data_IF_341503478248
#
_entry.id   IF_341503478248
#
_cell.length_a   1.000
_cell.length_b   1.000
_cell.length_c   1.000
_cell.angle_alpha   90.00
_cell.angle_beta   90.00
_cell.angle_gamma   90.00
#
_symmetry.space_group_name_H-M   'P 1'
#
loop_
_entity.id
_entity.type
_entity.pdbx_description
1 polymer ?
#
# COMPACT_ATOMS: atom_id res chain seq x y z
N UNK A 1 -1.38 -8.38 5.24
CA UNK A 1 -2.61 -7.49 5.98
C UNK A 1 -1.87 -6.92 7.16
N UNK A 2 -3.13 -5.99 7.98
CA UNK A 2 -2.82 -5.43 9.55
C UNK A 2 -3.43 -6.25 10.86
N UNK A 3 -2.85 -5.58 12.17
CA UNK A 3 -2.83 -7.19 13.24
C UNK A 3 -4.38 -5.57 13.82
N UNK A 4 -4.16 -4.46 13.69
CA UNK A 4 -4.65 -3.43 14.05
C UNK A 4 -6.16 -3.81 13.11
N UNK A 5 -6.57 -4.15 11.80
CA UNK A 5 -7.63 -3.81 10.90
C UNK A 5 -8.25 -5.69 11.26
N UNK A 6 -7.59 -6.85 11.19
CA UNK A 6 -8.61 -7.97 10.96
C UNK A 6 -7.95 -8.80 12.86
N UNK A 7 -7.51 -8.54 13.72
CA UNK A 7 -7.23 -8.69 15.03
C UNK A 7 -8.53 -7.40 15.83
N UNK A 8 -9.19 -6.57 15.17
CA UNK A 8 -9.91 -5.79 15.60
C UNK A 8 -11.67 -5.96 15.65
N UNK A 9 -12.03 -5.94 17.88
CA UNK A 9 -13.54 -6.62 17.96
C UNK A 9 -14.35 -5.79 16.72
N UNK A 10 -14.06 -5.00 16.72
CA UNK A 10 -15.65 -4.50 15.32
C UNK A 10 -15.30 -5.45 14.63
N UNK A 11 -14.35 -6.47 13.84
CA UNK A 11 -14.48 -7.03 12.17
C UNK A 11 -14.28 -8.46 13.30
N UNK A 12 -14.23 -9.14 14.13
CA UNK A 12 -13.83 -10.57 13.83
C UNK A 12 -13.47 -10.95 15.45
N UNK A 13 -14.99 -10.40 15.98
CA UNK A 13 -15.02 -10.72 17.63
C UNK A 13 -14.68 -11.87 18.52
N UNK A 14 -14.83 -12.84 17.44
CA UNK A 14 -15.27 -14.28 18.18
C UNK A 14 -13.90 -15.29 16.94
N UNK A 15 -13.30 -14.53 16.49
CA UNK A 15 -12.50 -16.00 15.61
C UNK A 15 -11.19 -15.02 16.13
N UNK A 16 -9.88 -16.34 16.39
CA UNK A 16 -9.07 -16.59 16.63
C UNK A 16 -7.60 -16.05 15.81
N UNK A 17 -6.59 -15.69 15.63
CA UNK A 17 -5.86 -14.89 14.43
C UNK A 17 -5.66 -16.03 13.42
N UNK A 18 -5.63 -17.14 13.87
CA UNK A 18 -5.14 -18.57 13.36
C UNK A 18 -6.43 -18.66 12.42
N UNK A 19 -7.92 -19.04 12.53
CA UNK A 19 -8.62 -18.86 12.13
C UNK A 19 -9.40 -17.77 11.35
N UNK A 20 -8.42 -16.21 11.52
CA UNK A 20 -8.32 -15.44 10.33
C UNK A 20 -8.16 -15.71 9.57
N UNK A 21 -6.32 -16.36 9.74
CA UNK A 21 -5.67 -16.60 8.45
C UNK A 21 -6.28 -17.44 7.59
N UNK A 22 -6.21 -18.74 8.44
CA UNK A 22 -7.22 -19.56 7.25
C UNK A 22 -8.17 -19.31 6.40
N UNK A 23 -9.56 -18.74 7.25
CA UNK A 23 -10.34 -17.55 6.30
C UNK A 23 -10.08 -17.28 5.28
N UNK A 24 -9.19 -16.54 5.67
CA UNK A 24 -8.63 -15.64 4.04
C UNK A 24 -7.43 -15.79 3.24
N UNK A 25 -7.01 -17.07 3.44
CA UNK A 25 -6.20 -17.75 2.37
C UNK A 25 -7.04 -18.31 1.88
N UNK A 26 -8.10 -19.47 2.54
CA UNK A 26 -8.99 -19.80 1.53
C UNK A 26 -10.07 -18.69 0.63
N UNK A 27 -10.43 -17.48 1.08
CA UNK A 27 -10.99 -16.90 0.46
C UNK A 27 -10.63 -16.28 -0.86
N UNK A 28 -9.16 -15.68 -0.64
CA UNK A 28 -8.53 -15.56 -1.90
C UNK A 28 -7.37 -16.50 -2.39
N UNK A 29 -7.38 -17.46 -1.85
CA UNK A 29 -6.78 -18.75 -2.73
C UNK A 29 -5.11 -18.47 -2.33
N UNK A 30 -4.80 -17.82 -1.21
CA UNK A 30 -3.41 -17.67 -1.18
C UNK A 30 -2.95 -18.77 -0.47
N UNK A 31 -1.47 -19.07 -0.63
CA UNK A 31 -0.51 -19.52 0.36
C UNK A 31 -0.20 -19.55 1.62
N UNK A 32 0.72 -17.69 2.07
CA UNK A 32 1.14 -17.31 3.18
C UNK A 32 0.05 -16.05 3.22
N UNK A 33 -0.62 -15.85 4.23
CA UNK A 33 -0.79 -14.77 4.84
C UNK A 33 0.44 -13.72 6.01
N UNK A 34 0.99 -12.37 5.20
CA UNK A 34 1.92 -11.97 5.97
C UNK A 34 1.57 -10.56 6.77
N UNK A 35 1.84 -10.84 8.16
CA UNK A 35 0.71 -9.91 8.99
C UNK A 35 2.01 -8.56 9.44
N UNK A 36 1.57 -7.29 9.22
CA UNK A 36 1.95 -6.11 9.60
C UNK A 36 1.08 -5.88 10.86
N UNK A 37 2.32 -4.49 11.76
CA UNK A 37 1.20 -3.67 12.79
C UNK A 37 0.42 -2.87 12.43
N UNK A 38 0.41 -1.70 12.86
CA UNK A 38 -0.47 -1.05 12.60
C UNK A 38 -0.97 0.18 11.25
N UNK A 39 -1.98 0.62 10.98
CA UNK A 39 -2.11 1.31 9.88
C UNK A 39 -1.90 2.84 10.18
N UNK A 40 -2.46 3.49 9.22
CA UNK A 40 -1.91 5.09 9.34
C UNK A 40 -3.09 6.13 10.60
N UNK A 41 -2.58 6.41 11.55
CA UNK A 41 -3.30 7.23 12.50
C UNK A 41 -4.84 8.35 11.51
N UNK A 42 -5.88 7.97 12.52
CA UNK A 42 -7.24 8.50 11.74
C UNK A 42 -7.67 7.68 10.66
N UNK A 43 -7.25 6.65 10.38
CA UNK A 43 -7.73 5.60 9.69
C UNK A 43 -9.10 5.20 9.98
N UNK A 44 -10.26 5.39 9.20
CA UNK A 44 -11.35 4.95 9.52
C UNK A 44 -11.48 3.76 9.04
N UNK A 45 -10.76 2.95 8.65
CA UNK A 45 -11.15 1.46 8.36
C UNK A 45 -10.38 0.74 9.33
N UNK A 46 -9.69 0.91 10.29
CA UNK A 46 -9.03 0.44 11.59
C UNK A 46 -8.12 -0.13 10.61
N UNK A 47 -7.17 0.71 9.86
CA UNK A 47 -5.83 0.31 9.47
C UNK A 47 -5.60 -0.68 8.21
N UNK A 48 -6.49 -0.30 7.30
CA UNK A 48 -6.32 -1.10 6.12
C UNK A 48 -4.86 -1.42 5.42
N UNK A 49 -4.39 -2.79 5.36
CA UNK A 49 -3.02 -2.17 4.44
C UNK A 49 -2.52 -1.59 3.10
N UNK A 50 -3.82 -1.72 2.43
CA UNK A 50 -3.31 -0.87 1.01
C UNK A 50 -3.37 0.73 1.01
N UNK A 51 -3.22 1.18 2.58
CA UNK A 51 -2.69 2.31 2.90
C UNK A 51 -1.42 2.76 3.27
N UNK A 52 -0.50 1.36 3.80
CA UNK A 52 0.65 1.58 4.08
C UNK A 52 1.70 0.69 3.31
N UNK A 53 1.27 -0.29 2.51
CA UNK A 53 1.97 -1.33 1.47
C UNK A 53 1.22 -1.50 0.44
N UNK A 54 1.94 -2.23 -0.35
CA UNK A 54 1.57 -2.78 -1.58
C UNK A 54 1.95 -3.73 -2.38
N UNK A 55 1.66 -4.87 -2.87
CA UNK A 55 2.41 -5.61 -4.23
C UNK A 55 2.21 -4.91 -5.21
N UNK A 56 3.68 -4.91 -6.02
CA UNK A 56 3.37 -4.16 -7.29
C UNK A 56 3.47 -5.30 -8.57
N UNK A 57 4.51 -6.05 -7.50
CA UNK A 57 4.83 -7.12 -8.56
C UNK A 57 5.35 -8.49 -7.58
N UNK A 58 5.38 -9.71 -7.86
CA UNK A 58 6.30 -10.53 -7.14
C UNK A 58 7.03 -10.86 -6.24
N UNK A 59 7.22 -10.43 -5.32
CA UNK A 59 7.97 -10.32 -4.16
C UNK A 59 8.83 -8.45 -4.39
N UNK A 60 8.10 -7.86 -4.76
CA UNK A 60 7.99 -6.19 -4.69
C UNK A 60 7.32 -5.58 -3.78
N UNK A 61 7.44 -5.02 -2.68
CA UNK A 61 5.87 -4.21 -1.85
C UNK A 61 7.10 -2.45 -2.08
N UNK A 62 5.52 -2.23 -2.33
CA UNK A 62 5.89 -0.66 -2.20
C UNK A 62 5.06 -0.19 -0.58
N UNK A 63 5.95 0.66 0.12
CA UNK A 63 5.55 1.36 1.48
C UNK A 63 6.04 2.41 0.93
N UNK A 64 5.59 3.41 2.00
CA UNK A 64 5.54 4.65 2.75
C UNK A 64 6.83 5.00 3.37
N UNK A 65 7.90 5.61 3.62
CA UNK A 65 8.66 6.12 4.88
C UNK A 65 8.65 7.45 5.11
N UNK A 66 8.48 7.95 6.66
CA UNK A 66 8.42 9.07 7.00
C UNK A 66 9.51 10.51 6.22
N UNK A 67 9.62 11.46 6.01
CA UNK A 67 10.47 12.28 5.51
C UNK A 67 10.74 13.56 6.19
N UNK A 68 9.82 13.45 7.48
CA UNK A 68 9.62 14.56 8.27
C UNK A 68 9.94 14.69 10.09
N UNK A 69 10.64 15.20 10.47
CA UNK A 69 10.53 14.81 11.95
C UNK A 69 8.96 14.56 12.53
N UNK A 70 8.12 15.55 11.89
CA UNK A 70 6.86 15.78 12.27
C UNK A 70 5.96 15.23 11.76
N UNK A 71 6.95 13.96 10.78
CA UNK A 71 5.07 13.13 10.47
C UNK A 71 4.51 12.55 11.15
N UNK A 72 3.16 12.58 10.93
CA UNK A 72 2.55 11.44 12.57
C UNK A 72 2.36 10.32 11.88
N UNK A 73 2.69 9.61 11.51
CA UNK A 73 3.30 8.39 11.08
C UNK A 73 4.47 7.90 10.88
N UNK A 74 5.26 8.93 11.75
CA UNK A 74 6.65 8.00 11.27
C UNK A 74 7.11 6.99 12.43
N UNK A 75 6.74 6.71 13.38
CA UNK A 75 6.75 5.80 14.15
C UNK A 75 6.22 4.04 13.16
N UNK A 76 4.90 4.79 13.23
CA UNK A 76 4.38 3.41 12.39
C UNK A 76 4.67 2.81 11.24
N UNK A 77 5.26 3.66 10.28
CA UNK A 77 5.80 3.89 8.93
C UNK A 77 7.32 3.03 9.26
N UNK A 78 7.54 3.53 10.19
CA UNK A 78 9.39 2.89 10.25
C UNK A 78 9.49 1.71 10.95
N UNK A 79 8.25 1.15 11.21
CA UNK A 79 8.22 0.22 11.99
C UNK A 79 7.81 -1.18 10.51
N UNK A 80 6.78 -0.85 10.03
CA UNK A 80 6.08 -1.49 9.05
C UNK A 80 7.25 -1.58 8.13
N UNK A 81 8.31 -1.08 7.83
CA UNK A 81 9.50 -1.31 7.13
C UNK A 81 10.09 -2.25 7.32
N UNK A 82 10.50 -1.95 8.77
CA UNK A 82 11.26 -3.19 9.31
C UNK A 82 10.71 -4.72 9.08
N UNK A 83 9.28 -4.84 9.61
CA UNK A 83 8.53 -5.80 9.36
C UNK A 83 8.46 -6.09 8.38
N UNK A 84 8.68 -5.30 7.01
CA UNK A 84 8.41 -6.07 5.37
C UNK A 84 9.60 -6.27 5.07
N UNK A 85 10.87 -6.04 5.56
CA UNK A 85 12.21 -6.11 5.23
C UNK A 85 12.10 -7.82 5.46
N UNK A 86 12.12 -8.16 7.05
CA UNK A 86 12.14 -9.26 7.82
C UNK A 86 11.46 -10.22 7.00
N UNK A 87 10.10 -10.21 6.39
CA UNK A 87 8.83 -10.85 5.78
C UNK A 87 9.53 -11.95 4.30
N UNK A 88 9.12 -12.92 4.15
CA UNK A 88 9.08 -13.64 2.92
C UNK A 88 7.51 -14.36 2.65
N UNK A 89 7.74 -14.01 0.90
CA UNK A 89 6.64 -14.59 0.48
C UNK A 89 6.98 -16.01 0.56
N UNK A 90 5.63 -16.88 -0.17
CA UNK A 90 4.81 -17.84 -0.42
C UNK A 90 6.18 -19.07 -1.04
N UNK A 91 6.71 -18.75 -1.63
CA UNK A 91 8.15 -19.11 -1.59
C UNK A 91 9.54 -19.18 -0.99
N UNK A 92 9.34 -18.32 0.09
CA UNK A 92 10.48 -17.98 1.14
C UNK A 92 11.65 -17.03 0.33
N UNK A 93 11.31 -16.39 -0.60
CA UNK A 93 11.94 -15.26 -1.24
C UNK A 93 11.83 -14.17 -0.29
N UNK A 94 13.01 -13.42 0.28
CA UNK A 94 12.51 -11.95 1.24
C UNK A 94 11.90 -11.19 0.16
N UNK A 95 11.17 -10.16 0.68
CA UNK A 95 10.21 -8.89 0.46
C UNK A 95 11.60 -7.45 -0.60
N UNK A 96 11.31 -7.39 -1.48
CA UNK A 96 12.32 -5.71 -1.97
C UNK A 96 11.29 -5.07 -1.38
N UNK A 97 11.55 -4.28 -1.04
CA UNK A 97 10.75 -2.84 -0.12
C UNK A 97 11.17 -1.86 -0.73
N UNK A 98 10.51 -1.25 -1.87
CA UNK A 98 10.44 -0.14 -2.44
C UNK A 98 9.82 1.28 -1.42
N UNK A 99 10.59 2.12 -1.39
CA UNK A 99 10.49 3.64 -0.18
C UNK A 99 9.53 4.03 -1.31
N UNK A 100 8.68 5.21 -0.42
CA UNK A 100 7.98 6.18 -1.45
C UNK A 100 7.84 6.62 0.27
N UNK A 101 8.16 8.50 -0.31
CA UNK A 101 7.77 9.31 0.63
C UNK A 101 6.65 9.67 0.96
N UNK A 102 6.19 9.53 2.40
CA UNK A 102 4.89 9.70 3.20
C UNK A 102 4.13 11.46 2.48
N UNK A 103 3.51 11.66 2.58
CA UNK A 103 2.79 13.10 2.10
C UNK A 103 2.79 13.89 3.50
N UNK A 104 3.15 13.42 4.56
CA UNK A 104 3.19 14.04 5.54
C UNK A 104 2.38 14.73 6.80
N UNK A 105 2.01 15.50 6.97
CA UNK A 105 1.12 15.85 7.76
C UNK A 105 -0.15 16.63 6.66
N UNK A 106 -1.13 16.03 6.18
CA UNK A 106 -2.10 16.43 5.65
C UNK A 106 -3.49 16.49 6.96
N UNK A 107 -4.17 17.51 6.44
CA UNK A 107 -5.00 17.82 7.44
C UNK A 107 -6.48 18.46 6.76
N UNK A 108 -7.31 17.74 7.35
CA UNK A 108 -8.90 18.08 6.70
C UNK A 108 -9.24 20.00 6.96
N UNK A 109 -10.86 20.72 7.44
CA UNK A 109 -10.77 21.34 7.49
C UNK A 109 -10.95 21.70 9.21
N UNK A 110 -11.29 20.65 9.64
CA UNK A 110 -11.46 20.90 10.99
C UNK A 110 -10.18 20.94 11.73
N UNK A 111 -9.08 20.82 10.91
CA UNK A 111 -7.08 20.51 11.36
C UNK A 111 -7.05 18.97 11.94
N UNK A 112 -7.84 18.57 11.61
CA UNK A 112 -7.20 16.73 12.21
C UNK A 112 -6.46 16.37 11.20
N UNK A 113 -5.88 15.41 11.50
CA UNK A 113 -4.88 14.39 10.65
C UNK A 113 -5.67 13.78 9.98
N UNK A 114 -5.34 13.81 8.45
CA UNK A 114 -5.98 12.71 7.55
C UNK A 114 -5.17 11.20 7.50
N UNK A 115 -5.72 10.25 6.90
CA UNK A 115 -4.53 9.27 6.69
C UNK A 115 -3.90 8.73 5.51
N UNK A 116 -3.34 10.42 5.18
CA UNK A 116 -3.19 10.48 3.50
C UNK A 116 -2.28 9.43 3.04
N UNK A 117 -2.23 8.69 2.04
CA UNK A 117 -1.08 7.50 1.77
C UNK A 117 -1.18 7.60 -0.07
N UNK A 118 0.57 8.05 -0.60
CA UNK A 118 0.60 7.87 -1.81
C UNK A 118 0.22 6.12 -2.49
N UNK A 119 0.56 5.11 -1.68
CA UNK A 119 0.56 3.96 -2.07
C UNK A 119 -1.11 3.69 -2.28
N UNK A 120 -2.09 3.82 -1.78
CA UNK A 120 -3.41 3.85 -2.02
C UNK A 120 -3.80 4.48 -3.33
N UNK A 121 -2.76 3.95 -4.62
CA UNK A 121 -2.78 4.56 -5.97
C UNK A 121 -3.84 3.29 -6.59
N UNK A 122 -4.40 3.52 -7.67
CA UNK A 122 -5.52 2.15 -8.79
C UNK A 122 -3.99 2.19 -9.87
N UNK A 123 -4.59 1.21 -10.31
CA UNK A 123 -3.71 0.46 -11.11
C UNK A 123 -4.84 0.15 -12.57
N UNK A 124 -4.79 0.68 -12.96
CA UNK A 124 -5.62 0.13 -14.61
C UNK A 124 -4.87 -0.54 -15.81
N UNK A 125 -5.61 -0.82 -16.72
CA UNK A 125 -4.90 -1.67 -17.96
C UNK A 125 -3.65 -0.92 -18.38
N UNK A 126 -3.47 0.53 -19.16
CA UNK A 126 -2.73 1.58 -19.43
C UNK A 126 -2.58 2.93 -18.59
N UNK A 127 -2.98 2.86 -17.75
CA UNK A 127 -2.28 3.72 -16.13
C UNK A 127 -2.63 3.31 -14.69
N UNK A 128 -1.48 4.40 -14.03
CA UNK A 128 -1.65 4.34 -12.71
C UNK A 128 -1.88 5.63 -11.95
N UNK A 129 -3.11 5.81 -11.41
CA UNK A 129 -3.38 6.86 -10.85
C UNK A 129 -2.73 7.01 -9.33
N UNK A 130 -1.85 7.82 -9.11
CA UNK A 130 -1.78 8.19 -7.78
C UNK A 130 -2.21 8.73 -6.79
N UNK A 131 -2.58 9.05 -5.95
CA UNK A 131 -3.27 10.01 -4.95
C UNK A 131 -2.21 11.04 -4.43
N UNK A 132 -2.51 12.46 -4.85
CA UNK A 132 -1.69 13.69 -4.27
C UNK A 132 -2.88 14.84 -3.17
N UNK A 133 -2.09 15.14 -2.35
CA UNK A 133 -2.55 16.04 -1.30
C UNK A 133 -1.92 17.55 -1.15
N UNK A 134 -1.56 18.21 -2.45
CA UNK A 134 -0.62 19.15 -2.14
C UNK A 134 0.65 19.13 -1.18
N UNK A 135 1.31 18.13 -1.15
CA UNK A 135 2.49 17.78 -0.47
C UNK A 135 3.41 18.39 -1.34
N UNK A 136 4.76 18.83 -0.14
CA UNK A 136 5.69 19.23 -1.23
C UNK A 136 6.90 17.63 -1.99
N UNK A 137 5.95 16.43 -1.42
CA UNK A 137 6.57 14.93 -1.93
C UNK A 137 5.56 14.73 -2.76
N UNK A 138 4.93 15.29 -3.50
CA UNK A 138 3.91 14.62 -4.37
C UNK A 138 4.22 14.09 -5.92
N UNK A 139 5.37 14.99 -6.27
CA UNK A 139 6.08 14.97 -7.48
C UNK A 139 7.16 13.42 -7.41
N UNK A 140 7.61 13.67 -5.99
CA UNK A 140 8.72 12.65 -5.91
C UNK A 140 7.90 11.67 -5.62
N UNK A 141 6.81 11.33 -4.83
CA UNK A 141 6.26 9.67 -4.85
C UNK A 141 5.10 9.74 -6.15
N UNK A 142 4.59 10.46 -7.02
CA UNK A 142 4.35 10.10 -8.42
C UNK A 142 5.62 9.29 -9.38
N UNK A 143 6.99 9.82 -9.43
CA UNK A 143 7.91 10.07 -10.16
C UNK A 143 8.21 7.95 -9.79
N UNK A 144 8.58 8.13 -8.46
CA UNK A 144 8.83 6.81 -7.54
C UNK A 144 7.75 5.42 -8.24
N UNK A 145 6.90 5.97 -7.90
CA UNK A 145 5.65 4.65 -8.44
C UNK A 145 5.75 5.07 -9.72
N UNK A 146 5.58 5.42 -10.48
CA UNK A 146 5.99 5.00 -11.99
C UNK A 146 7.19 4.52 -12.62
N UNK A 147 8.23 4.66 -11.76
CA UNK A 147 9.36 3.83 -12.42
C UNK A 147 9.24 2.43 -12.19
N UNK A 148 8.03 1.76 -10.79
CA UNK A 148 7.47 0.64 -10.59
C UNK A 148 6.71 -0.16 -12.03
N UNK A 149 5.66 0.90 -12.77
CA UNK A 149 4.73 0.59 -13.91
C UNK A 149 5.58 0.99 -15.70
N UNK A 150 6.85 0.72 -15.61
CA UNK A 150 7.05 1.22 -17.25
C UNK A 150 6.17 1.08 -18.37
N UNK A 151 5.39 0.13 -18.35
CA UNK A 151 4.52 -0.08 -19.50
C UNK A 151 3.22 0.80 -19.51
N UNK A 152 3.00 1.57 -18.43
CA UNK A 152 1.97 2.27 -18.12
C UNK A 152 2.02 3.99 -17.86
N UNK A 153 0.86 4.95 -18.12
CA UNK A 153 1.02 6.12 -18.26
C UNK A 153 0.87 6.37 -16.17
N UNK A 154 1.78 6.89 -15.42
CA UNK A 154 1.62 7.64 -14.24
C UNK A 154 0.77 9.39 -14.28
N UNK A 155 0.30 8.95 -13.41
CA UNK A 155 -0.40 10.32 -13.32
C UNK A 155 -0.81 10.79 -11.72
N UNK A 156 -0.92 11.63 -10.97
CA UNK A 156 -0.94 12.24 -9.87
C UNK A 156 -2.24 13.32 -10.11
N UNK A 157 -3.11 12.71 -8.88
CA UNK A 157 -4.06 13.43 -9.42
C UNK A 157 -4.65 13.84 -7.67
N UNK A 158 -5.35 15.10 -7.36
CA UNK A 158 -5.50 15.40 -6.42
C UNK A 158 -6.35 14.56 -5.56
N UNK A 159 -6.17 14.01 -4.35
CA UNK A 159 -7.08 13.12 -3.61
C UNK A 159 -8.08 13.82 -2.18
N UNK A 160 -7.70 14.95 -1.92
CA UNK A 160 -8.26 15.49 -0.86
C UNK A 160 -9.63 15.49 -0.87
N UNK A 161 -10.63 15.85 -1.45
CA UNK A 161 -11.64 15.55 -1.30
C UNK A 161 -12.46 14.11 -1.20
N UNK A 162 -11.81 13.30 -2.21
CA UNK A 162 -11.74 11.45 -1.82
C UNK A 162 -11.62 11.15 -0.60
N UNK A 163 -10.55 11.38 0.09
CA UNK A 163 -9.66 11.49 1.17
C UNK A 163 -10.83 11.34 2.42
N UNK A 164 -11.76 12.33 2.09
CA UNK A 164 -12.68 12.73 3.24
C UNK A 164 -13.67 11.68 3.55
N UNK A 165 -13.99 10.60 2.87
CA UNK A 165 -15.12 10.07 2.78
C UNK A 165 -14.04 8.81 3.07
N UNK A 166 -12.83 8.46 3.81
CA UNK A 166 -12.44 7.20 4.16
C UNK A 166 -11.11 6.46 3.47
N UNK A 167 -11.16 7.44 2.02
CA UNK A 167 -9.83 6.68 1.26
C UNK A 167 -9.57 7.46 0.29
N UNK A 168 -8.75 6.56 -0.77
CA UNK A 168 -9.00 7.48 -1.86
C UNK A 168 -8.56 6.03 -3.04
N UNK A 169 -7.73 6.50 -3.96
CA UNK A 169 -8.16 5.52 -5.48
C UNK A 169 -8.61 4.14 -5.33
N UNK A 170 -7.65 3.41 -4.68
CA UNK A 170 -7.76 2.53 -4.41
C UNK A 170 -9.18 2.11 -3.91
N UNK A 171 -9.29 2.35 -2.83
CA UNK A 171 -11.13 2.22 -1.52
C UNK A 171 -11.93 2.03 -2.54
N UNK A 172 -11.81 2.87 -3.95
CA UNK A 172 -12.95 3.34 -4.33
C UNK A 172 -12.89 2.78 -5.62
N UNK A 173 -12.58 1.39 -5.70
CA UNK A 173 -12.24 0.98 -6.87
C UNK A 173 -12.12 -0.54 -6.97
N UNK A 174 -12.51 -1.66 -7.71
CA UNK A 174 -12.56 -3.14 -7.98
C UNK A 174 -11.67 -3.24 -9.02
N UNK A 175 -10.94 -4.30 -8.72
CA UNK A 175 -10.86 -4.92 -10.28
C UNK A 175 -11.76 -6.38 -11.11
N UNK A 176 -12.14 -6.33 -12.10
CA UNK A 176 -12.87 -7.22 -12.91
C UNK A 176 -11.57 -8.39 -13.80
N UNK A 177 -10.97 -9.35 -12.73
CA UNK A 177 -10.61 -9.94 -13.92
C UNK A 177 -11.01 -10.57 -15.10
N UNK A 178 -10.25 -10.13 -16.36
CA UNK A 178 -11.10 -11.21 -18.01
C UNK A 178 -11.30 -12.52 -17.51
N UNK A 179 -12.31 -13.05 -17.84
CA UNK A 179 -11.82 -14.67 -18.01
C UNK A 179 -11.43 -15.21 -18.38
N UNK A 180 -10.89 -16.36 -19.20
CA UNK A 180 -10.23 -17.10 -19.97
C UNK A 180 -9.09 -16.63 -20.86
N UNK A 181 -7.94 -15.59 -19.97
CA UNK A 181 -6.79 -15.66 -20.96
C UNK A 181 -5.77 -16.69 -19.42
N UNK A 182 -5.94 -17.96 -19.87
CA UNK A 182 -5.09 -18.51 -18.57
C UNK A 182 -3.41 -18.49 -19.60
N UNK A 183 -2.91 -18.05 -18.63
CA UNK A 183 -1.28 -17.92 -18.93
C UNK A 183 -0.72 -17.81 -20.63
N UNK A 184 -0.54 -16.61 -20.87
CA UNK A 184 0.32 -16.49 -21.84
C UNK A 184 0.89 -14.97 -21.72
N UNK A 185 1.42 -14.56 -20.54
CA UNK A 185 2.46 -13.48 -20.44
C UNK A 185 3.09 -13.94 -19.58
N UNK A 186 4.42 -14.59 -19.74
CA UNK A 186 5.60 -13.99 -18.62
C UNK A 186 5.62 -12.84 -18.43
N UNK A 187 5.81 -12.31 -16.98
CA UNK A 187 6.12 -11.50 -16.71
C UNK A 187 7.02 -10.62 -16.82
N UNK A 188 6.87 -9.38 -17.65
CA UNK A 188 8.04 -8.73 -17.99
C UNK A 188 9.31 -8.74 -17.17
N UNK A 189 10.46 -8.85 -17.46
CA UNK A 189 11.38 -8.93 -17.22
C UNK A 189 11.47 -7.37 -15.75
N UNK A 190 11.93 -8.01 -14.16
CA UNK A 190 11.87 -6.79 -13.30
C UNK A 190 12.78 -5.75 -13.49
N UNK A 191 12.64 -4.77 -13.74
CA UNK A 191 13.15 -3.47 -13.70
C UNK A 191 14.63 -3.81 -13.08
N UNK A 192 16.32 -3.27 -13.48
CA UNK A 192 16.80 -4.31 -12.77
C UNK A 192 17.27 -2.78 -11.35
N UNK A 193 18.04 -2.76 -10.38
CA UNK A 193 18.14 -2.23 -9.31
C UNK A 193 18.10 -0.68 -10.21
N UNK A 194 17.36 0.02 -9.17
CA UNK A 194 16.84 1.55 -9.58
C UNK A 194 18.15 2.26 -9.38
N UNK A 195 19.49 3.42 -10.58
CA UNK A 195 20.35 3.62 -10.48
C UNK A 195 20.06 4.76 -9.93
N UNK A 196 20.12 4.91 -8.47
CA UNK A 196 20.37 6.49 -7.60
C UNK A 196 19.37 6.31 -6.64
N UNK A 197 18.58 4.50 -6.21
CA UNK A 197 18.03 4.78 -5.35
C UNK A 197 18.35 4.22 -4.03
N UNK A 198 19.71 4.53 -3.66
CA UNK A 198 20.42 3.97 -2.67
C UNK A 198 20.41 4.59 -1.92
N UNK A 199 20.06 4.25 0.18
CA UNK A 199 19.74 4.72 1.04
C UNK A 199 20.40 6.36 1.10
#
# INVERSE_FOLDING_TARGET
>A
TTRQCLLNPNRNPTLSEVQIEEAVLESLGGEKLLWVGDGLLNDHTDGHVDTIARFVHPGVVVAMEPRTADDPNREVLATLIRDLESLTDAKGRRLEVVRVPSPGRVLDDAREVMPASYVNFYIANASVVVPTYGSPFDDEAVQRIAALFPGRTTRGVNAKAVLAGGGAFHCITQQKPQAGHARQQSPAPIPGPIPGLTS
#
